data_IF_478295670120
#
_entry.id   IF_478295670120
#
_cell.length_a   1.000
_cell.length_b   1.000
_cell.length_c   1.000
_cell.angle_alpha   90.00
_cell.angle_beta   90.00
_cell.angle_gamma   90.00
#
_symmetry.space_group_name_H-M   'P 1'
#
loop_
_entity.id
_entity.type
_entity.pdbx_description
1 polymer ?
#
# COMPACT_ATOMS: atom_id res chain seq x y z
N UNK A 1 -64.96 17.85 13.36
CA UNK A 1 -65.50 16.65 13.58
C UNK A 1 -64.37 15.63 13.93
N UNK A 2 -64.22 14.98 14.81
CA UNK A 2 -63.07 14.27 15.16
C UNK A 2 -61.32 14.63 15.63
N UNK A 3 -60.71 14.16 16.13
CA UNK A 3 -60.67 14.47 17.53
C UNK A 3 -59.37 13.87 18.15
N UNK A 4 -58.60 14.63 19.74
CA UNK A 4 -58.05 14.68 20.57
C UNK A 4 -58.05 13.10 20.84
N UNK A 5 -56.53 13.11 21.41
CA UNK A 5 -56.09 11.79 21.84
C UNK A 5 -55.60 11.71 23.19
N UNK A 6 -55.72 11.59 24.45
CA UNK A 6 -54.71 11.95 25.54
C UNK A 6 -53.48 10.64 26.08
N UNK A 7 -52.82 11.58 26.67
CA UNK A 7 -51.99 10.54 27.55
C UNK A 7 -51.99 9.17 28.72
N UNK A 8 -51.32 8.38 28.69
CA UNK A 8 -51.43 7.91 29.66
C UNK A 8 -50.06 6.92 29.37
N UNK A 9 -48.73 7.32 30.94
CA UNK A 9 -47.99 6.45 30.79
C UNK A 9 -48.16 4.85 32.13
N UNK A 10 -47.23 4.11 31.60
CA UNK A 10 -46.53 3.42 33.28
C UNK A 10 -44.90 3.21 33.58
N UNK A 11 -45.19 3.81 34.54
CA UNK A 11 -43.82 2.90 35.96
C UNK A 11 -43.50 1.88 35.04
N UNK A 12 -41.99 1.56 35.12
CA UNK A 12 -40.83 1.92 36.39
C UNK A 12 -41.14 0.44 37.37
N UNK A 13 -39.90 0.16 36.77
CA UNK A 13 -39.01 -1.34 37.75
C UNK A 13 -37.59 -1.34 37.43
N UNK A 14 -36.93 -0.59 38.11
CA UNK A 14 -35.32 -0.79 38.62
C UNK A 14 -35.05 -1.60 38.83
N UNK A 15 -34.10 -2.33 38.51
CA UNK A 15 -33.73 -3.67 39.22
C UNK A 15 -32.22 -3.28 39.35
N UNK A 16 -31.59 -2.66 40.15
CA UNK A 16 -30.30 -2.63 40.40
C UNK A 16 -29.42 -4.23 40.80
N UNK A 17 -28.69 -4.50 40.30
CA UNK A 17 -27.00 -5.70 39.74
C UNK A 17 -26.18 -4.84 40.18
N UNK A 18 -25.48 -4.90 41.38
CA UNK A 18 -24.48 -4.66 42.34
C UNK A 18 -23.74 -6.28 42.12
N UNK A 19 -22.63 -5.44 41.11
CA UNK A 19 -21.57 -6.48 40.94
C UNK A 19 -20.19 -6.03 41.45
N UNK A 20 -19.91 -6.47 42.36
CA UNK A 20 -18.26 -6.42 42.93
C UNK A 20 -17.72 -7.85 42.78
N UNK A 21 -16.52 -7.65 41.72
CA UNK A 21 -15.47 -8.14 42.32
C UNK A 21 -14.22 -7.86 41.56
N UNK A 22 -13.38 -7.61 42.93
CA UNK A 22 -12.84 -7.57 42.25
C UNK A 22 -11.03 -8.01 41.59
N UNK A 23 -11.01 -8.39 40.94
CA UNK A 23 -9.90 -9.46 40.18
C UNK A 23 -8.36 -8.74 39.97
N UNK A 24 -7.37 -8.47 40.70
CA UNK A 24 -6.15 -8.01 40.06
C UNK A 24 -5.43 -8.97 39.20
N UNK A 25 -4.96 -8.67 38.16
CA UNK A 25 -4.27 -9.69 37.06
C UNK A 25 -2.78 -10.02 37.45
N UNK A 26 -2.49 -10.80 37.91
CA UNK A 26 -0.92 -11.71 37.82
C UNK A 26 -0.75 -11.76 36.60
N UNK A 27 0.62 -11.30 36.41
CA UNK A 27 1.72 -11.41 35.57
C UNK A 27 1.94 -13.27 35.46
N UNK A 28 2.55 -13.59 34.46
CA UNK A 28 2.82 -14.99 34.40
C UNK A 28 4.23 -14.74 34.47
N UNK A 29 4.91 -16.22 35.12
CA UNK A 29 5.84 -16.37 35.32
C UNK A 29 7.19 -16.50 34.04
N UNK A 30 8.25 -15.81 34.49
CA UNK A 30 9.42 -15.72 33.39
C UNK A 30 10.16 -16.69 33.26
N UNK A 31 10.61 -17.18 31.89
CA UNK A 31 10.69 -18.78 31.47
C UNK A 31 12.51 -18.32 32.04
N UNK A 32 13.33 -20.03 32.36
CA UNK A 32 14.13 -19.90 32.85
C UNK A 32 15.72 -19.35 31.92
N UNK A 33 16.23 -18.90 32.49
CA UNK A 33 17.31 -18.58 31.85
C UNK A 33 18.66 -19.98 31.56
N UNK A 34 19.36 -19.80 30.43
CA UNK A 34 19.89 -21.20 29.78
C UNK A 34 21.44 -20.78 30.85
N UNK A 35 22.25 -21.60 30.49
CA UNK A 35 23.18 -21.71 31.55
C UNK A 35 24.31 -21.37 30.30
N UNK A 36 25.42 -20.00 31.12
CA UNK A 36 26.50 -19.87 30.10
C UNK A 36 27.29 -20.68 29.96
N UNK A 37 28.14 -20.84 28.72
CA UNK A 37 29.27 -21.69 28.36
C UNK A 37 30.30 -21.08 29.17
N UNK A 38 31.29 -21.73 29.97
CA UNK A 38 32.43 -21.79 30.42
C UNK A 38 33.66 -21.03 29.41
N UNK A 39 34.68 -19.89 29.84
CA UNK A 39 35.47 -19.31 28.89
C UNK A 39 36.54 -20.19 28.92
N UNK A 40 37.37 -20.67 27.23
CA UNK A 40 38.65 -20.62 27.56
C UNK A 40 39.20 -19.91 26.50
N UNK A 41 40.15 -18.51 26.70
CA UNK A 41 41.05 -18.01 25.66
C UNK A 41 41.50 -18.97 25.27
N UNK A 42 42.64 -18.21 23.92
CA UNK A 42 44.18 -17.65 24.20
C UNK A 42 44.15 -16.28 23.77
N UNK A 43 45.22 -15.71 23.96
CA UNK A 43 46.13 -14.91 23.76
C UNK A 43 46.18 -13.84 22.33
N UNK A 44 46.27 -12.76 22.50
CA UNK A 44 46.58 -11.69 21.34
C UNK A 44 47.97 -11.89 21.09
N UNK A 45 48.26 -11.09 19.60
CA UNK A 45 49.47 -9.87 19.60
C UNK A 45 48.89 -9.04 18.98
N UNK A 46 49.61 -7.52 19.79
CA UNK A 46 49.30 -6.51 19.55
C UNK A 46 50.08 -5.63 18.13
N UNK A 47 48.52 -4.67 17.89
CA UNK A 47 50.09 -4.03 17.04
C UNK A 47 49.42 -2.31 16.78
N UNK A 48 49.68 -1.34 17.26
CA UNK A 48 49.31 0.37 17.57
C UNK A 48 49.64 0.59 15.81
N UNK A 49 48.59 1.95 15.56
CA UNK A 49 48.93 2.72 14.92
C UNK A 49 47.86 2.85 13.63
N UNK A 50 47.04 4.06 13.31
CA UNK A 50 47.28 5.38 13.76
C UNK A 50 46.14 5.95 13.00
N UNK A 51 46.20 7.38 13.72
CA UNK A 51 44.95 8.05 13.65
C UNK A 51 44.77 8.88 12.37
N UNK A 52 43.79 8.85 11.39
CA UNK A 52 43.18 9.68 11.02
C UNK A 52 41.87 9.72 10.74
N UNK A 53 41.44 11.00 11.24
CA UNK A 53 39.78 11.44 11.40
C UNK A 53 39.31 11.68 9.82
N UNK A 54 38.20 10.76 9.38
CA UNK A 54 37.78 11.47 8.16
C UNK A 54 36.26 10.66 8.63
N UNK A 55 35.25 11.22 8.91
CA UNK A 55 33.79 11.14 9.06
C UNK A 55 33.25 10.84 7.97
N UNK A 56 33.63 9.78 7.39
CA UNK A 56 33.34 9.23 5.84
C UNK A 56 32.23 8.21 6.52
N UNK A 57 30.89 8.73 5.68
CA UNK A 57 30.15 8.00 5.39
C UNK A 57 29.70 6.57 5.80
N UNK A 58 29.71 5.80 6.39
CA UNK A 58 29.51 4.50 6.61
C UNK A 58 28.31 3.85 5.78
N UNK A 59 27.30 4.91 5.19
CA UNK A 59 26.54 4.58 4.53
C UNK A 59 27.24 3.45 2.99
N UNK A 60 27.05 2.05 3.79
CA UNK A 60 26.86 0.89 2.74
C UNK A 60 26.18 1.42 1.22
N UNK A 61 26.99 1.65 0.09
CA UNK A 61 26.46 1.86 -1.11
C UNK A 61 24.99 0.90 -1.80
N UNK A 62 24.05 1.68 -2.11
CA UNK A 62 22.22 1.23 -2.10
C UNK A 62 23.37 0.54 -3.41
N UNK A 63 22.25 -0.91 -3.08
CA UNK A 63 22.09 -1.69 -4.47
C UNK A 63 20.64 -1.58 -4.51
N UNK A 64 20.22 -0.73 -5.22
CA UNK A 64 18.69 -1.47 -5.54
C UNK A 64 18.45 -2.69 -5.96
N UNK A 65 17.08 -3.23 -5.48
CA UNK A 65 16.84 -4.46 -5.58
C UNK A 65 16.99 -4.94 -7.21
N UNK A 66 17.65 -5.36 -7.44
CA UNK A 66 18.13 -5.64 -8.83
C UNK A 66 17.29 -5.54 -9.84
N UNK A 67 16.82 -4.04 -10.82
CA UNK A 67 15.77 -4.06 -11.46
C UNK A 67 16.60 -4.97 -13.06
N UNK A 68 16.87 -6.36 -12.66
CA UNK A 68 16.86 -6.95 -13.94
C UNK A 68 16.23 -7.11 -14.95
N UNK A 69 16.21 -5.79 -15.90
CA UNK A 69 15.24 -6.28 -17.00
C UNK A 69 13.95 -6.91 -17.26
N UNK A 70 13.12 -6.55 -16.27
CA UNK A 70 11.84 -6.85 -16.02
C UNK A 70 10.97 -5.80 -17.75
N UNK A 71 10.21 -6.97 -18.48
CA UNK A 71 9.47 -6.14 -19.54
C UNK A 71 8.48 -4.30 -18.51
N UNK A 72 9.21 -3.89 -19.14
CA UNK A 72 8.18 -2.10 -19.11
C UNK A 72 7.07 -2.06 -18.72
N UNK A 73 6.19 -2.55 -17.03
CA UNK A 73 4.87 -1.81 -16.73
C UNK A 73 4.43 -0.73 -17.34
N UNK A 74 3.06 -0.56 -17.25
CA UNK A 74 2.39 1.03 -17.12
C UNK A 74 2.64 1.10 -16.10
N UNK A 75 2.87 2.87 -15.72
CA UNK A 75 2.35 2.92 -14.19
C UNK A 75 0.81 2.81 -13.99
N UNK A 76 0.61 2.43 -12.77
CA UNK A 76 -0.83 2.79 -12.26
C UNK A 76 -0.99 3.25 -10.61
N UNK A 77 -2.31 3.74 -10.38
CA UNK A 77 -2.51 4.28 -9.45
C UNK A 77 -4.10 3.29 -9.06
N UNK A 78 -4.29 2.73 -7.95
CA UNK A 78 -5.18 1.67 -7.56
C UNK A 78 -5.68 2.28 -6.19
N UNK A 79 -7.20 2.09 -6.00
CA UNK A 79 -7.72 2.21 -4.96
C UNK A 79 -8.44 1.06 -4.76
N UNK A 80 -8.88 0.47 -3.09
CA UNK A 80 -9.32 -0.67 -2.93
C UNK A 80 -10.78 0.08 -2.74
N UNK A 81 -12.35 -0.45 -3.53
CA UNK A 81 -13.07 -0.46 -3.56
C UNK A 81 -14.43 -1.11 -2.41
N UNK A 82 -13.50 -2.31 -2.22
CA UNK A 82 -14.36 -3.26 -1.00
C UNK A 82 -13.24 -4.19 -0.64
N UNK A 83 -12.85 -4.85 0.78
CA UNK A 83 -12.28 -5.75 1.03
C UNK A 83 -13.69 -6.74 1.28
N UNK A 84 -13.49 -8.22 1.65
CA UNK A 84 -13.76 -9.26 2.11
C UNK A 84 -12.94 -10.23 2.86
N UNK A 85 -13.15 -10.36 4.09
CA UNK A 85 -12.46 -11.18 4.88
C UNK A 85 -12.68 -12.66 4.81
N UNK A 86 -12.28 -14.22 4.11
CA UNK A 86 -13.33 -15.35 3.85
C UNK A 86 -12.38 -16.54 4.65
N UNK A 87 -12.87 -17.68 5.55
CA UNK A 87 -12.43 -18.35 6.49
C UNK A 87 -11.21 -19.04 5.45
N UNK A 88 -9.89 -19.79 6.29
CA UNK A 88 -9.01 -20.38 5.46
C UNK A 88 -9.00 -21.53 6.54
N UNK A 89 -8.75 -22.72 5.51
CA UNK A 89 -9.26 -23.02 4.15
C UNK A 89 -10.41 -22.53 3.85
N UNK A 90 -11.13 -22.17 2.70
CA UNK A 90 -12.24 -22.27 1.82
C UNK A 90 -12.87 -23.42 2.24
N UNK A 91 -14.10 -23.05 2.62
CA UNK A 91 -14.94 -24.30 2.74
C UNK A 91 -14.97 -25.08 1.21
N UNK A 92 -14.75 -26.36 0.89
CA UNK A 92 -15.69 -27.24 -0.15
C UNK A 92 -16.87 -26.50 -0.89
N UNK A 93 -16.34 -26.56 -2.28
CA UNK A 93 -16.94 -26.04 -3.00
C UNK A 93 -17.81 -24.37 -3.06
N UNK A 94 -17.20 -23.62 -2.43
CA UNK A 94 -17.00 -22.09 -2.27
C UNK A 94 -16.63 -21.50 -3.54
N UNK A 95 -17.67 -21.24 -4.48
CA UNK A 95 -17.50 -20.55 -5.96
C UNK A 95 -16.08 -19.49 -5.48
N UNK A 96 -15.14 -19.34 -6.72
CA UNK A 96 -14.39 -18.34 -6.46
C UNK A 96 -14.19 -18.02 -7.89
N UNK A 97 -13.84 -16.72 -8.16
CA UNK A 97 -14.96 -15.80 -7.02
C UNK A 97 -15.64 -15.60 -6.21
N UNK A 98 -15.94 -15.72 -5.01
CA UNK A 98 -17.60 -15.47 -4.48
C UNK A 98 -18.06 -13.85 -4.19
N UNK A 99 -17.59 -12.91 -3.88
CA UNK A 99 -18.20 -11.68 -3.83
C UNK A 99 -19.12 -11.38 -5.15
N UNK A 100 -18.80 -11.65 -6.32
CA UNK A 100 -19.86 -11.24 -7.18
C UNK A 100 -20.93 -11.74 -7.59
N UNK A 101 -20.63 -13.12 -6.48
CA UNK A 101 -22.35 -13.39 -6.43
C UNK A 101 -23.35 -13.98 -5.25
N UNK A 102 -22.90 -12.15 -4.46
CA UNK A 102 -23.73 -11.13 -3.43
C UNK A 102 -24.72 -10.48 -3.93
N UNK A 103 -25.87 -10.07 -3.36
CA UNK A 103 -26.46 -11.36 -2.50
C UNK A 103 -27.24 -12.30 -2.73
N UNK A 104 -26.90 -12.52 -4.02
CA UNK A 104 -27.99 -14.31 -4.62
C UNK A 104 -27.61 -15.54 -3.66
N UNK A 105 -26.07 -15.34 -4.26
CA UNK A 105 -25.74 -16.69 -3.42
C UNK A 105 -24.55 -16.81 -2.11
N UNK A 106 -24.97 -16.68 -0.81
CA UNK A 106 -24.24 -16.00 0.11
C UNK A 106 -24.44 -17.64 1.01
N UNK A 107 -23.20 -18.83 0.54
CA UNK A 107 -23.00 -19.84 2.17
C UNK A 107 -22.45 -19.44 3.11
N UNK A 108 -21.70 -18.33 3.04
CA UNK A 108 -20.76 -17.96 4.03
C UNK A 108 -21.12 -17.00 5.07
N UNK A 109 -22.42 -16.49 4.50
CA UNK A 109 -23.39 -15.85 5.37
C UNK A 109 -22.14 -14.25 5.65
N UNK A 110 -21.99 -14.39 4.63
CA UNK A 110 -21.11 -12.71 5.05
C UNK A 110 -22.19 -11.67 4.51
N UNK A 111 -22.13 -10.14 5.31
CA UNK A 111 -22.48 -9.35 5.17
C UNK A 111 -23.03 -9.08 3.64
N UNK A 112 -24.03 -8.26 3.39
CA UNK A 112 -24.81 -8.25 1.87
C UNK A 112 -23.96 -7.24 1.17
N UNK A 113 -23.90 -5.99 2.07
CA UNK A 113 -22.90 -4.98 1.42
C UNK A 113 -21.75 -5.06 1.70
N UNK A 114 -20.98 -4.77 0.65
CA UNK A 114 -19.47 -4.60 0.87
C UNK A 114 -19.11 -3.28 1.49
N UNK A 115 -17.81 -2.91 2.50
CA UNK A 115 -17.09 -2.12 2.61
C UNK A 115 -15.67 -2.30 2.75
N UNK A 116 -15.26 -1.00 3.11
CA UNK A 116 -13.83 -0.12 2.32
C UNK A 116 -13.64 0.38 3.94
N UNK A 117 -13.07 -0.22 4.79
CA UNK A 117 -12.93 0.32 6.07
C UNK A 117 -11.33 1.28 5.85
N UNK A 118 -10.84 1.44 5.26
CA UNK A 118 -9.55 2.18 5.18
C UNK A 118 -9.52 3.23 3.35
N UNK A 119 -9.08 4.10 3.52
CA UNK A 119 -8.44 4.93 2.44
C UNK A 119 -7.49 4.20 1.92
N UNK A 120 -7.35 3.31 1.23
CA UNK A 120 -6.19 2.51 0.41
C UNK A 120 -5.98 2.93 -1.07
N UNK A 121 -4.64 3.38 -0.97
CA UNK A 121 -4.00 3.56 -2.29
C UNK A 121 -2.56 3.24 -2.49
N UNK A 122 -2.88 2.37 -3.13
CA UNK A 122 -1.27 2.03 -4.07
C UNK A 122 -0.93 2.11 -5.88
N UNK A 123 0.51 2.73 -5.53
CA UNK A 123 0.97 3.29 -6.62
C UNK A 123 1.86 2.29 -6.83
N UNK A 124 1.92 2.44 -8.28
CA UNK A 124 3.04 1.20 -9.15
C UNK A 124 3.58 1.93 -10.20
N UNK A 125 4.94 1.88 -9.95
CA UNK A 125 6.02 2.64 -10.85
C UNK A 125 5.97 1.69 -12.29
N UNK A 126 6.52 2.58 -13.79
CA UNK A 126 6.79 1.24 -14.40
C UNK A 126 7.62 0.47 -14.48
N UNK A 127 8.69 0.45 -13.84
CA UNK A 127 9.49 -0.83 -13.24
C UNK A 127 8.65 -1.68 -12.26
N UNK A 128 7.31 -1.84 -11.85
CA UNK A 128 7.20 -2.33 -10.91
C UNK A 128 7.32 -2.13 -9.37
N UNK A 129 7.87 -0.82 -8.62
CA UNK A 129 7.75 -0.19 -7.68
C UNK A 129 6.67 -0.08 -7.54
N UNK A 130 6.80 -0.34 -5.98
CA UNK A 130 4.82 -0.35 -5.38
C UNK A 130 4.85 0.51 -3.89
N UNK A 131 3.96 0.93 -3.53
CA UNK A 131 3.80 1.25 -2.21
C UNK A 131 2.50 1.44 -2.10
N UNK A 132 1.37 0.61 -1.04
CA UNK A 132 0.48 0.67 -0.37
C UNK A 132 0.56 1.04 1.04
N UNK A 133 -0.29 2.15 1.12
CA UNK A 133 -0.61 2.57 2.66
C UNK A 133 -2.43 2.40 3.05
N UNK A 134 -2.83 1.71 3.99
CA UNK A 134 -3.71 1.66 3.92
C UNK A 134 -4.47 2.08 5.40
N UNK A 135 -4.78 3.57 5.45
CA UNK A 135 -5.21 4.68 6.84
C UNK A 135 -6.91 4.07 7.15
N UNK A 136 -6.74 3.53 8.01
CA UNK A 136 -8.41 3.52 8.44
C UNK A 136 -9.10 4.90 8.19
N UNK A 137 -10.95 4.79 7.63
CA UNK A 137 -11.35 5.73 7.89
C UNK A 137 -11.78 6.55 8.73
N UNK A 138 -12.16 7.40 8.51
CA UNK A 138 -12.96 8.14 10.15
C UNK A 138 -14.21 7.91 10.55
N UNK A 139 -14.81 6.66 11.66
CA UNK A 139 -16.18 6.29 11.38
C UNK A 139 -16.78 7.19 12.33
N UNK A 140 -16.67 8.48 12.62
CA UNK A 140 -17.45 9.11 13.16
C UNK A 140 -16.53 10.26 14.31
N UNK A 141 -16.54 11.87 13.89
CA UNK A 141 -15.25 12.64 14.71
C UNK A 141 -16.04 13.13 16.22
N UNK A 142 -17.56 12.75 16.28
CA UNK A 142 -18.30 13.47 17.66
C UNK A 142 -17.43 13.30 18.95
N UNK A 143 -16.46 12.66 19.27
CA UNK A 143 -16.44 11.98 20.37
C UNK A 143 -14.79 11.99 20.71
N UNK A 144 -13.61 12.55 20.07
CA UNK A 144 -12.16 12.85 20.61
C UNK A 144 -12.17 14.24 20.64
N UNK A 145 -11.74 14.55 21.92
CA UNK A 145 -10.54 15.91 22.06
C UNK A 145 -9.25 16.26 21.41
N UNK A 146 -8.65 16.74 21.56
CA UNK A 146 -7.77 17.33 20.58
C UNK A 146 -6.11 16.41 20.50
N UNK A 147 -6.37 16.10 21.69
CA UNK A 147 -5.04 14.81 22.20
C UNK A 147 -5.22 13.70 21.86
N UNK A 148 -6.49 13.27 22.14
CA UNK A 148 -7.05 12.06 21.50
C UNK A 148 -6.83 12.34 20.19
N UNK A 149 -6.90 13.08 19.36
CA UNK A 149 -7.15 12.94 17.91
C UNK A 149 -5.92 12.89 17.73
N UNK A 150 -4.85 13.34 18.30
CA UNK A 150 -3.51 13.22 17.96
C UNK A 150 -3.30 11.50 18.14
N UNK A 151 -3.36 10.78 18.82
CA UNK A 151 -3.35 9.89 19.29
C UNK A 151 -3.63 8.49 18.14
N UNK A 152 -5.35 8.94 18.04
CA UNK A 152 -5.98 8.05 16.69
C UNK A 152 -5.57 8.23 15.76
N UNK A 153 -4.93 9.37 15.74
CA UNK A 153 -3.84 9.87 14.18
C UNK A 153 -3.11 9.09 14.05
N UNK A 154 -2.22 8.09 14.84
CA UNK A 154 -0.96 7.33 14.66
C UNK A 154 -1.62 5.90 14.72
N UNK A 155 -2.83 5.89 15.51
CA UNK A 155 -3.34 4.20 15.42
C UNK A 155 -4.54 4.17 14.07
N UNK A 156 -4.39 4.59 13.37
CA UNK A 156 -4.95 4.55 11.91
C UNK A 156 -5.31 4.07 10.58
N UNK A 157 -3.74 3.82 11.05
CA UNK A 157 -2.30 2.92 10.45
C UNK A 157 -2.76 1.38 10.52
N UNK A 158 -3.46 0.69 9.22
CA UNK A 158 -3.59 -0.52 9.30
C UNK A 158 -2.65 -1.19 9.01
N UNK A 159 -2.27 -0.51 7.48
CA UNK A 159 -1.10 -1.68 6.94
C UNK A 159 -0.30 -0.54 6.16
N UNK A 160 1.01 -0.47 6.03
CA UNK A 160 1.88 0.08 4.94
C UNK A 160 3.02 -1.01 4.66
N UNK A 161 3.44 -0.77 3.47
CA UNK A 161 4.58 -1.83 2.97
C UNK A 161 4.59 -1.65 1.40
N UNK A 162 6.07 -1.59 0.82
CA UNK A 162 6.23 -1.28 -0.17
C UNK A 162 7.22 -2.37 -0.92
N UNK A 163 7.54 -2.48 -1.96
CA UNK A 163 8.68 -3.30 -2.60
C UNK A 163 8.37 -3.26 -4.50
N UNK A 164 8.85 -4.76 -4.64
CA UNK A 164 8.47 -5.15 -5.71
C UNK A 164 7.28 -5.75 -6.08
N UNK A 165 6.48 -5.37 -7.16
CA UNK A 165 5.28 -6.74 -8.01
C UNK A 165 5.35 -6.67 -8.87
N UNK A 166 5.05 -7.75 -9.40
CA UNK A 166 5.24 -8.92 -10.48
C UNK A 166 3.54 -9.34 -10.95
N UNK A 167 3.33 -9.06 -11.97
CA UNK A 167 1.94 -10.04 -12.94
C UNK A 167 2.14 -10.56 -14.14
N UNK A 168 1.91 -12.28 -13.56
CA UNK A 168 1.60 -12.74 -15.35
C UNK A 168 0.28 -13.26 -15.18
N UNK A 169 0.15 -13.75 -17.15
CA UNK A 169 -1.02 -14.45 -17.15
C UNK A 169 -0.81 -15.85 -16.62
N UNK A 170 -2.15 -16.76 -16.28
CA UNK A 170 -1.77 -17.89 -15.78
C UNK A 170 -3.13 -18.77 -16.85
N UNK A 171 -2.65 -20.11 -17.07
CA UNK A 171 -3.53 -21.15 -17.92
C UNK A 171 -4.72 -21.53 -16.72
N UNK A 172 -5.88 -21.77 -17.44
CA UNK A 172 -6.67 -22.59 -16.18
C UNK A 172 -6.23 -23.36 -15.49
N UNK A 173 -5.40 -24.41 -15.74
CA UNK A 173 -5.01 -25.20 -15.28
C UNK A 173 -4.05 -24.53 -13.85
N UNK A 174 -2.96 -23.76 -14.23
CA UNK A 174 -2.33 -22.82 -13.04
C UNK A 174 -3.21 -22.31 -12.22
N UNK A 175 -4.34 -21.63 -12.24
CA UNK A 175 -5.47 -21.13 -11.77
C UNK A 175 -5.92 -22.53 -11.00
N UNK A 176 -6.52 -23.91 -11.29
CA UNK A 176 -6.58 -24.70 -10.28
C UNK A 176 -5.53 -25.07 -9.70
N UNK A 177 -4.65 -24.98 -9.52
CA UNK A 177 -3.86 -25.37 -8.85
C UNK A 177 -3.17 -24.07 -7.51
N UNK A 178 -3.58 -22.83 -7.99
CA UNK A 178 -3.66 -21.65 -6.81
C UNK A 178 -4.53 -21.46 -6.22
N UNK A 179 -6.32 -22.25 -6.64
CA UNK A 179 -7.21 -22.57 -5.94
C UNK A 179 -7.06 -23.47 -5.04
N UNK A 180 -6.46 -24.81 -5.59
CA UNK A 180 -6.14 -25.84 -4.54
C UNK A 180 -4.78 -25.63 -3.53
N UNK A 181 -4.28 -24.74 -3.78
CA UNK A 181 -3.71 -24.35 -2.70
C UNK A 181 -4.39 -23.49 -1.64
N UNK A 182 -5.19 -22.48 -2.22
CA UNK A 182 -6.25 -21.80 -1.42
C UNK A 182 -7.39 -22.53 -0.55
N UNK A 183 -8.19 -23.51 -1.28
CA UNK A 183 -8.91 -24.60 -0.53
C UNK A 183 -8.15 -25.27 0.50
N UNK A 184 -6.82 -25.88 0.08
CA UNK A 184 -6.04 -26.20 1.18
C UNK A 184 -6.35 -27.88 0.51
N UNK A 185 -6.66 -28.51 -0.27
CA UNK A 185 -6.88 -29.49 -1.40
C UNK A 185 -5.25 -29.84 -1.44
N UNK A 186 -4.97 -31.55 -1.07
CA UNK A 186 -3.96 -31.96 -1.31
C UNK A 186 -3.70 -32.00 -2.57
N UNK A 187 -3.29 -31.76 -3.69
CA UNK A 187 -3.22 -32.66 -5.27
C UNK A 187 -2.66 -33.67 -4.75
N UNK A 188 -3.20 -34.93 -5.03
CA UNK A 188 -3.19 -36.16 -4.88
C UNK A 188 -2.01 -36.36 -6.15
N UNK A 189 -1.43 -36.60 -6.02
CA UNK A 189 -0.17 -36.67 -6.91
C UNK A 189 -0.05 -38.05 -7.38
N UNK A 190 -0.94 -37.85 -8.70
CA UNK A 190 -1.14 -38.71 -9.78
C UNK A 190 -0.34 -39.14 -10.73
N UNK A 191 0.72 -40.03 -10.31
CA UNK A 191 1.67 -40.67 -11.89
C UNK A 191 0.88 -40.70 -12.99
N UNK A 192 0.46 -39.92 -13.79
CA UNK A 192 -0.61 -40.38 -14.80
C UNK A 192 0.60 -40.93 -15.86
N UNK A 193 0.33 -41.95 -16.16
CA UNK A 193 0.94 -42.35 -17.25
C UNK A 193 0.22 -42.02 -18.91
N UNK A 194 1.34 -41.53 -19.71
CA UNK A 194 0.72 -41.21 -20.95
C UNK A 194 0.25 -42.21 -21.71
N UNK A 195 -1.29 -42.07 -21.53
CA UNK A 195 -2.32 -42.99 -22.28
C UNK A 195 -2.41 -41.86 -23.83
N UNK A 196 -1.46 -43.12 -24.61
CA UNK A 196 -1.15 -42.76 -26.35
C UNK A 196 -2.74 -43.20 -26.82
N UNK A 197 -3.71 -42.42 -26.72
CA UNK A 197 -5.18 -42.64 -27.74
C UNK A 197 -5.09 -41.82 -29.30
N UNK A 198 -4.61 -41.93 -30.15
CA UNK A 198 -5.16 -41.69 -31.38
C UNK A 198 -5.92 -40.34 -31.10
N UNK A 199 -6.36 -39.29 -31.69
CA UNK A 199 -7.84 -39.06 -32.27
C UNK A 199 -6.84 -38.56 -33.46
N UNK A 200 -7.50 -39.07 -34.77
CA UNK A 200 -7.49 -38.56 -36.22
C UNK A 200 -8.90 -38.10 -36.51
N UNK A 201 -9.08 -37.23 -36.90
CA UNK A 201 -10.04 -36.65 -37.96
C UNK A 201 -11.03 -36.24 -37.53
N UNK A 202 -11.16 -34.83 -37.80
CA UNK A 202 -13.07 -33.86 -38.43
C UNK A 202 -14.20 -33.19 -37.16
N UNK A 203 -13.27 -32.25 -36.76
CA UNK A 203 -15.20 -31.24 -37.58
C UNK A 203 -14.56 -29.94 -37.90
N UNK A 204 -14.42 -29.63 -39.24
CA UNK A 204 -14.61 -28.41 -39.98
C UNK A 204 -16.04 -27.94 -39.46
N UNK A 205 -16.13 -26.89 -38.94
CA UNK A 205 -17.34 -26.14 -38.82
C UNK A 205 -17.59 -25.46 -37.62
N UNK A 206 -17.13 -24.22 -37.72
CA UNK A 206 -18.21 -22.69 -36.53
C UNK A 206 -17.27 -22.88 -35.55
N UNK A 207 -16.08 -21.82 -36.24
CA UNK A 207 -15.43 -21.10 -35.21
C UNK A 207 -16.58 -20.22 -34.37
N UNK A 208 -16.97 -20.49 -33.34
CA UNK A 208 -17.82 -19.17 -32.90
C UNK A 208 -16.80 -18.67 -32.49
N UNK A 209 -16.42 -17.57 -32.59
CA UNK A 209 -15.42 -16.25 -31.90
C UNK A 209 -15.53 -16.66 -30.26
N UNK A 210 -14.90 -17.50 -29.64
CA UNK A 210 -14.91 -17.96 -28.17
C UNK A 210 -14.61 -16.16 -27.88
N UNK A 211 -16.13 -15.65 -26.99
CA UNK A 211 -15.44 -14.21 -26.27
C UNK A 211 -14.28 -14.82 -25.47
N UNK A 212 -13.17 -14.19 -25.56
CA UNK A 212 -12.06 -14.11 -25.29
C UNK A 212 -12.28 -14.23 -23.62
N UNK A 213 -11.63 -15.02 -23.15
CA UNK A 213 -11.86 -15.41 -21.54
C UNK A 213 -11.09 -14.07 -20.93
N UNK A 214 -11.30 -13.63 -19.94
CA UNK A 214 -10.63 -12.08 -19.77
C UNK A 214 -9.12 -12.99 -18.81
N UNK A 215 -7.94 -12.64 -19.78
CA UNK A 215 -6.93 -13.35 -19.58
C UNK A 215 -6.58 -13.17 -17.83
N UNK A 216 -6.88 -13.80 -16.67
CA UNK A 216 -6.45 -13.78 -15.78
C UNK A 216 -4.89 -13.66 -15.24
N UNK A 217 -4.60 -13.08 -14.32
CA UNK A 217 -3.06 -13.19 -14.03
C UNK A 217 -3.19 -13.51 -12.66
N UNK A 218 -1.79 -13.99 -12.20
CA UNK A 218 -1.31 -13.81 -10.84
C UNK A 218 -0.56 -12.76 -10.48
N UNK A 219 -0.33 -12.10 -9.55
CA UNK A 219 0.33 -11.21 -8.75
C UNK A 219 1.00 -11.61 -7.75
N UNK A 220 2.25 -11.21 -8.02
CA UNK A 220 3.10 -11.61 -6.26
C UNK A 220 3.80 -9.63 -6.11
N UNK A 221 3.76 -9.76 -4.66
CA UNK A 221 4.60 -9.02 -4.13
C UNK A 221 5.31 -9.07 -3.62
N UNK A 222 6.80 -8.68 -3.35
CA UNK A 222 7.92 -8.92 -2.76
C UNK A 222 8.00 -7.51 -1.54
N UNK A 223 7.96 -7.75 -0.49
CA UNK A 223 8.11 -6.49 0.22
C UNK A 223 9.09 -6.46 0.97
N UNK A 224 9.87 -4.73 0.01
CA UNK A 224 11.30 -4.40 0.76
C UNK A 224 11.52 -3.56 2.15
N UNK A 225 10.02 -3.04 2.40
CA UNK A 225 9.98 -2.39 3.67
C UNK A 225 8.57 -2.77 4.24
N UNK A 226 7.90 -2.92 5.25
CA UNK A 226 6.62 -3.58 5.92
C UNK A 226 6.64 -3.40 7.36
N UNK A 227 5.38 -2.00 7.59
CA UNK A 227 5.04 -1.73 8.96
C UNK A 227 5.24 -2.56 9.69
N UNK A 228 4.80 -3.98 9.71
CA UNK A 228 4.66 -4.80 10.83
C UNK A 228 6.26 -5.58 10.96
N UNK A 229 7.07 -5.30 10.15
CA UNK A 229 8.36 -6.34 10.37
C UNK A 229 9.65 -5.11 11.02
N UNK A 230 10.19 -5.40 11.21
CA UNK A 230 11.83 -4.63 11.74
C UNK A 230 12.31 -4.30 10.75
N UNK A 231 13.47 -3.12 10.46
CA UNK A 231 14.09 -2.61 9.09
C UNK A 231 14.86 -3.83 8.70
N UNK A 232 15.15 -4.37 7.27
CA UNK A 232 15.89 -5.34 7.12
C UNK A 232 15.66 -6.95 7.74
N UNK A 233 14.41 -7.33 7.91
CA UNK A 233 14.14 -8.36 8.10
C UNK A 233 13.91 -9.12 6.93
N UNK A 234 14.99 -10.09 6.92
CA UNK A 234 14.88 -11.52 5.64
C UNK A 234 14.22 -12.09 5.49
N UNK A 235 13.01 -12.19 6.17
CA UNK A 235 11.91 -13.06 5.68
C UNK A 235 10.29 -12.55 5.76
N UNK A 236 10.30 -11.40 5.29
CA UNK A 236 8.93 -10.93 4.99
C UNK A 236 8.22 -11.71 4.15
N UNK A 237 6.87 -12.34 4.61
CA UNK A 237 6.32 -12.70 3.55
C UNK A 237 5.83 -12.58 2.38
N UNK A 238 5.85 -13.16 1.58
CA UNK A 238 5.16 -12.94 0.10
C UNK A 238 4.26 -12.79 -0.01
N UNK A 239 3.39 -11.76 -0.32
CA UNK A 239 2.46 -11.54 -1.04
C UNK A 239 1.82 -12.11 -2.16
N UNK A 240 0.33 -12.29 -2.48
CA UNK A 240 0.24 -13.38 -3.71
C UNK A 240 -0.91 -13.46 -3.79
N UNK A 241 -1.50 -13.04 -5.40
CA UNK A 241 -3.36 -12.81 -5.74
C UNK A 241 -3.31 -13.06 -6.67
N UNK A 242 -4.80 -14.14 -7.60
CA UNK A 242 -5.30 -14.26 -8.81
C UNK A 242 -6.32 -13.39 -8.76
N UNK A 243 -6.04 -12.25 -9.78
CA UNK A 243 -6.38 -11.14 -10.33
C UNK A 243 -7.44 -11.22 -11.27
N UNK A 244 -8.71 -11.02 -11.74
CA UNK A 244 -9.96 -11.26 -11.69
C UNK A 244 -10.08 -9.77 -12.51
N UNK A 245 -10.32 -9.50 -13.80
CA UNK A 245 -10.81 -8.23 -14.64
C UNK A 245 -12.71 -8.52 -14.53
N UNK A 246 -13.02 -7.63 -14.32
CA UNK A 246 -14.60 -7.61 -13.76
C UNK A 246 -14.78 -7.10 -15.75
N UNK A 247 -15.87 -7.88 -16.11
CA UNK A 247 -16.33 -7.99 -17.66
C UNK A 247 -17.32 -6.19 -17.31
N UNK A 248 -18.04 -6.02 -15.89
CA UNK A 248 -18.53 -5.02 -16.08
C UNK A 248 -18.16 -3.66 -15.95
N UNK A 249 -16.81 -3.72 -15.68
CA UNK A 249 -15.81 -2.58 -15.74
C UNK A 249 -14.58 -2.94 -15.89
N UNK A 250 -13.78 -1.76 -17.03
CA UNK A 250 -12.58 -2.53 -17.19
C UNK A 250 -11.49 -1.57 -16.19
N UNK A 251 -11.94 -0.69 -15.42
CA UNK A 251 -10.97 -0.78 -14.69
C UNK A 251 -11.11 -1.04 -13.30
N UNK A 252 -12.33 -1.85 -13.05
CA UNK A 252 -12.18 -2.96 -11.55
C UNK A 252 -11.10 -4.22 -11.97
N UNK A 253 -10.56 -4.64 -11.02
CA UNK A 253 -10.19 -5.67 -10.74
C UNK A 253 -10.35 -6.83 -9.92
N UNK A 254 -11.08 -8.03 -9.49
CA UNK A 254 -10.83 -8.49 -8.28
C UNK A 254 -10.01 -9.38 -8.33
N UNK A 255 -9.47 -8.96 -6.70
CA UNK A 255 -8.33 -9.88 -6.19
C UNK A 255 -8.91 -10.91 -5.18
N UNK A 256 -8.02 -12.58 -5.58
CA UNK A 256 -8.27 -13.60 -4.51
C UNK A 256 -7.49 -13.59 -4.20
N UNK A 257 -6.75 -13.82 -2.74
CA UNK A 257 -5.37 -14.16 -2.25
C UNK A 257 -5.55 -14.71 -0.46
N UNK A 258 -4.48 -15.22 -0.09
CA UNK A 258 -4.70 -15.12 1.39
C UNK A 258 -3.43 -14.73 1.94
N UNK A 259 -3.81 -14.32 3.23
CA UNK A 259 -2.56 -13.85 3.78
C UNK A 259 -2.49 -13.95 5.16
N UNK A 260 -1.43 -13.88 6.22
CA UNK A 260 -1.40 -13.92 7.68
C UNK A 260 -2.33 -12.98 8.31
N UNK A 261 -3.27 -13.28 8.96
CA UNK A 261 -4.19 -12.13 9.42
C UNK A 261 -3.28 -11.77 10.95
N UNK A 262 -2.90 -9.92 10.94
CA UNK A 262 -1.73 -9.66 12.04
C UNK A 262 -2.07 -9.68 13.00
N UNK A 263 -3.65 -10.04 13.60
CA UNK A 263 -4.20 -9.82 15.32
C UNK A 263 -4.20 -11.29 15.30
N UNK A 264 -4.23 -11.99 14.85
CA UNK A 264 -4.48 -13.77 15.08
C UNK A 264 -3.42 -14.51 14.86
N UNK A 265 -2.76 -14.32 14.05
CA UNK A 265 -1.50 -15.38 13.65
C UNK A 265 -1.78 -15.73 12.24
N UNK A 266 -2.99 -15.85 12.00
CA UNK A 266 -3.40 -17.11 11.51
C UNK A 266 -3.66 -16.90 9.57
N UNK A 267 -3.61 -17.99 8.92
CA UNK A 267 -3.74 -17.66 7.27
C UNK A 267 -5.30 -17.21 7.44
N UNK A 268 -5.76 -16.06 6.47
CA UNK A 268 -6.98 -15.78 6.17
C UNK A 268 -6.82 -15.70 5.04
N UNK A 269 -7.93 -16.12 4.00
CA UNK A 269 -8.55 -15.76 2.84
C UNK A 269 -8.95 -14.57 2.71
N UNK A 270 -9.24 -13.47 1.60
CA UNK A 270 -9.35 -12.43 1.19
C UNK A 270 -9.89 -12.50 0.00
N UNK A 271 -10.71 -11.54 -0.51
CA UNK A 271 -11.35 -11.11 -1.63
C UNK A 271 -11.43 -9.26 -1.36
N UNK A 272 -10.47 -8.82 -2.17
CA UNK A 272 -10.39 -7.13 -2.64
C UNK A 272 -10.66 -6.74 -4.26
N UNK A 273 -11.29 -5.53 -4.20
CA UNK A 273 -11.93 -5.19 -5.43
C UNK A 273 -11.43 -4.32 -5.17
N UNK A 274 -10.60 -3.91 -6.64
CA UNK A 274 -9.53 -2.61 -7.02
C UNK A 274 -9.93 -2.06 -8.14
N UNK A 275 -9.37 -0.14 -8.19
CA UNK A 275 -10.41 0.40 -8.83
C UNK A 275 -8.99 1.19 -9.43
N UNK A 276 -8.70 0.97 -10.82
CA UNK A 276 -7.38 1.89 -11.45
C UNK A 276 -8.17 2.98 -11.60
N UNK A 277 -7.32 4.15 -10.97
CA UNK A 277 -7.86 5.84 -11.27
C UNK A 277 -6.84 6.24 -12.66
N UNK A 278 -7.65 7.10 -13.30
CA UNK A 278 -6.76 7.71 -14.09
C UNK A 278 -5.29 8.48 -13.84
N UNK A 279 -4.29 8.54 -14.54
CA UNK A 279 -3.16 8.96 -13.78
C UNK A 279 -3.10 10.61 -14.67
N UNK A 280 -2.57 11.67 -14.22
CA UNK A 280 -3.33 13.15 -14.47
C UNK A 280 -1.67 13.81 -14.79
N UNK A 281 -1.71 14.66 -15.47
CA UNK A 281 -0.43 14.89 -15.67
C UNK A 281 -0.97 16.59 -14.62
N UNK A 282 -0.19 17.28 -14.01
CA UNK A 282 -0.02 18.21 -12.93
C UNK A 282 0.75 19.26 -13.54
N UNK A 283 0.25 20.64 -13.47
CA UNK A 283 1.19 21.50 -13.62
C UNK A 283 2.05 21.90 -12.22
N UNK A 284 3.21 22.22 -12.80
CA UNK A 284 3.87 22.82 -14.20
C UNK A 284 4.05 21.78 -15.41
N UNK A 285 3.92 20.69 -15.10
CA UNK A 285 4.81 19.70 -15.46
C UNK A 285 3.63 19.23 -16.79
N UNK A 286 4.41 19.26 -17.83
CA UNK A 286 3.02 19.13 -19.25
C UNK A 286 2.91 17.54 -19.36
N UNK A 287 3.62 16.74 -18.90
CA UNK A 287 4.42 15.05 -18.95
C UNK A 287 3.37 14.45 -17.14
N UNK A 288 2.87 13.32 -17.55
CA UNK A 288 3.17 12.23 -17.05
C UNK A 288 3.86 11.82 -16.10
N UNK A 289 3.98 11.87 -14.74
CA UNK A 289 5.73 11.74 -14.29
C UNK A 289 5.20 10.51 -13.01
N UNK A 290 6.44 9.70 -13.20
CA UNK A 290 6.73 9.04 -12.27
C UNK A 290 8.04 9.38 -11.55
N UNK A 291 7.86 8.96 -10.20
CA UNK A 291 9.53 8.95 -9.40
C UNK A 291 9.55 8.10 -7.88
N UNK A 292 10.88 7.63 -8.68
CA UNK A 292 10.81 6.74 -7.43
C UNK A 292 12.13 6.92 -6.50
N UNK A 293 11.84 7.20 -5.27
CA UNK A 293 13.29 7.71 -4.60
C UNK A 293 13.21 6.35 -3.22
N UNK A 294 14.43 5.64 -3.01
CA UNK A 294 15.03 4.82 -1.87
C UNK A 294 16.19 5.91 -0.89
N UNK A 295 15.85 4.86 0.37
CA UNK A 295 16.90 5.17 1.33
C UNK A 295 17.26 4.11 1.95
N UNK A 296 18.25 3.78 2.57
CA UNK A 296 18.93 2.71 3.17
C UNK A 296 19.97 3.04 4.05
N UNK A 297 20.13 2.54 5.05
CA UNK A 297 21.09 2.18 6.10
C UNK A 297 21.02 1.24 6.94
N UNK A 298 21.61 0.28 6.75
CA UNK A 298 21.62 -0.60 7.90
C UNK A 298 23.14 -1.22 8.47
N UNK A 299 23.17 -1.12 9.63
CA UNK A 299 24.67 -0.70 10.76
C UNK A 299 24.82 -2.31 10.60
N UNK A 300 26.38 -2.64 10.22
CA UNK A 300 26.95 -4.00 10.51
C UNK A 300 26.57 -4.60 11.88
N UNK A 301 26.10 -5.81 11.86
CA UNK A 301 26.02 -6.48 13.05
C UNK A 301 27.30 -6.18 13.92
N UNK A 302 26.82 -5.92 15.08
CA UNK A 302 27.78 -5.37 16.36
C UNK A 302 28.47 -6.56 16.71
N UNK A 303 28.58 -8.08 16.28
CA UNK A 303 29.33 -8.96 16.46
C UNK A 303 30.83 -8.80 15.34
N UNK A 304 30.30 -8.45 13.89
CA UNK A 304 31.22 -8.08 13.20
C UNK A 304 32.71 -7.15 13.53
N UNK A 305 32.08 -6.46 14.51
CA UNK A 305 32.80 -5.27 14.73
C UNK A 305 33.75 -5.14 15.93
N UNK A 306 33.49 -6.21 16.68
CA UNK A 306 34.09 -6.61 18.23
C UNK A 306 33.71 -5.39 19.11
N UNK A 307 32.55 -4.43 18.73
CA UNK A 307 32.07 -3.36 19.90
C UNK A 307 31.68 -4.11 20.68
N UNK A 308 31.02 -3.56 21.98
CA UNK A 308 30.30 -3.49 23.42
C UNK A 308 29.38 -3.28 23.10
N UNK A 309 28.04 -3.32 23.69
CA UNK A 309 26.29 -3.05 23.38
C UNK A 309 26.64 -1.39 23.02
N UNK A 310 25.73 -0.80 22.63
CA UNK A 310 25.54 -0.04 21.97
C UNK A 310 25.49 1.91 22.69
N UNK A 311 26.71 3.04 22.82
CA UNK A 311 26.48 3.78 23.46
C UNK A 311 24.68 4.16 22.46
N UNK A 312 24.62 5.38 23.72
CA UNK A 312 23.26 5.70 23.26
C UNK A 312 23.17 6.47 22.19
N UNK A 313 23.83 6.38 20.97
CA UNK A 313 24.56 7.84 20.08
C UNK A 313 24.40 6.73 18.06
N UNK A 314 24.03 5.52 18.59
CA UNK A 314 24.52 4.52 17.81
C UNK A 314 23.32 4.61 16.57
N UNK A 315 24.13 5.24 14.84
CA UNK A 315 23.17 4.83 13.85
C UNK A 315 21.67 4.13 13.98
N UNK A 316 20.75 4.49 13.91
CA UNK A 316 19.37 3.73 13.67
C UNK A 316 19.66 2.83 12.28
N UNK A 317 19.21 1.48 12.27
CA UNK A 317 18.85 1.44 10.75
C UNK A 317 17.62 1.84 10.07
N UNK A 318 17.91 2.16 8.89
CA UNK A 318 16.73 3.08 7.94
C UNK A 318 16.62 2.21 6.42
N UNK A 319 15.43 1.79 6.34
CA UNK A 319 14.64 2.08 4.91
C UNK A 319 13.51 3.01 4.75
N UNK A 320 13.90 3.51 3.25
CA UNK A 320 12.52 3.83 2.98
C UNK A 320 12.28 4.12 1.35
N UNK A 321 10.83 4.04 1.11
CA UNK A 321 10.79 4.27 -0.36
C UNK A 321 9.86 5.49 -0.52
N UNK A 322 9.87 6.06 -1.73
CA UNK A 322 8.54 7.51 -2.05
C UNK A 322 8.41 7.20 -3.35
N UNK A 323 7.16 6.63 -3.49
CA UNK A 323 6.80 6.78 -5.19
C UNK A 323 5.66 7.90 -5.16
N UNK A 324 5.67 8.54 -7.20
CA UNK A 324 5.12 9.23 -7.15
C UNK A 324 4.53 8.67 -8.41
N UNK A 325 3.06 9.05 -9.20
CA UNK A 325 2.29 8.84 -10.28
C UNK A 325 1.40 9.38 -10.43
N UNK A 326 1.62 10.50 -11.25
CA UNK A 326 1.16 11.70 -12.23
C UNK A 326 0.61 12.41 -10.53
N UNK A 327 -0.08 12.45 -10.04
CA UNK A 327 -0.67 13.56 -9.38
C UNK A 327 -0.85 12.86 -7.68
N UNK A 328 -0.15 11.93 -7.62
CA UNK A 328 0.00 11.68 -6.01
C UNK A 328 1.10 11.00 -5.78
N UNK A 329 1.82 11.07 -4.73
CA UNK A 329 2.96 11.02 -3.91
C UNK A 329 2.73 9.89 -2.36
N UNK A 330 2.94 8.80 -2.64
CA UNK A 330 2.78 8.35 -1.09
C UNK A 330 4.59 7.61 -0.78
N UNK A 331 4.76 7.59 0.55
CA UNK A 331 6.46 7.25 0.96
C UNK A 331 5.72 6.23 2.29
N UNK A 332 7.14 5.74 2.38
CA UNK A 332 7.00 4.72 4.08
C UNK A 332 8.06 4.99 4.01
N UNK A 333 8.73 4.89 5.72
CA UNK A 333 10.29 4.83 5.77
C UNK A 333 9.99 4.60 7.21
N UNK A 334 10.83 3.65 7.58
CA UNK A 334 11.15 3.04 9.05
C UNK A 334 12.92 3.18 9.47
N UNK A 335 12.93 4.37 10.39
CA UNK A 335 14.21 4.37 11.01
C UNK A 335 14.09 3.33 12.89
N UNK A 336 14.67 2.81 12.76
CA UNK A 336 14.97 2.03 14.30
C UNK A 336 13.47 1.18 14.28
N UNK A 337 12.68 2.09 15.03
CA UNK A 337 11.27 1.52 15.33
C UNK A 337 10.44 2.54 15.49
N UNK A 338 10.70 3.44 14.41
CA UNK A 338 9.77 4.30 14.38
C UNK A 338 9.02 4.24 12.94
N UNK A 339 8.40 4.52 12.53
CA UNK A 339 7.56 4.19 11.49
C UNK A 339 6.77 5.71 10.57
N UNK A 340 6.94 6.14 9.66
CA UNK A 340 6.55 7.41 9.28
C UNK A 340 5.63 7.02 7.61
N UNK A 341 5.01 7.48 7.75
CA UNK A 341 4.01 7.18 6.24
C UNK A 341 3.48 8.52 6.02
N UNK A 342 3.70 9.30 4.39
CA UNK A 342 2.72 9.98 4.24
C UNK A 342 2.02 9.82 3.01
N UNK A 343 1.20 10.65 2.64
CA UNK A 343 0.40 10.86 1.03
C UNK A 343 0.37 12.09 1.12
N UNK A 344 0.25 12.75 -0.35
CA UNK A 344 -0.13 14.06 -0.67
C UNK A 344 -0.62 13.32 -2.24
N UNK A 345 -1.24 14.20 -2.63
CA UNK A 345 -2.51 14.75 -3.80
C UNK A 345 -2.45 16.06 -4.18
N UNK A 346 -2.46 16.56 -5.77
CA UNK A 346 -2.58 17.45 -6.36
C UNK A 346 -3.83 17.93 -6.06
N UNK A 347 -4.57 18.67 -5.79
CA UNK A 347 -6.01 19.30 -5.30
C UNK A 347 -6.16 20.26 -6.54
N UNK A 348 -6.99 20.01 -7.71
CA UNK A 348 -7.54 20.71 -8.38
C UNK A 348 -8.10 22.37 -7.88
N UNK A 349 -7.83 23.26 -8.26
CA UNK A 349 -8.32 24.51 -8.09
C UNK A 349 -9.67 24.97 -8.96
N UNK A 350 -10.60 24.62 -8.21
CA UNK A 350 -12.21 25.05 -8.64
C UNK A 350 -11.76 26.71 -8.43
N UNK A 351 -12.39 27.39 -10.64
CA UNK A 351 -12.02 28.50 -10.34
C UNK A 351 -13.30 29.01 -9.66
N UNK A 352 -13.81 29.49 -8.27
CA UNK A 352 -14.85 30.09 -7.80
C UNK A 352 -15.30 30.87 -8.87
N UNK A 353 -16.69 30.45 -9.29
CA UNK A 353 -17.35 31.36 -10.21
C UNK A 353 -17.67 32.55 -10.32
N UNK A 354 -16.90 33.42 -10.94
CA UNK A 354 -17.57 35.16 -11.43
C UNK A 354 -19.30 34.91 -11.08
N UNK A 355 -19.46 35.38 -10.10
CA UNK A 355 -20.39 35.31 -9.71
C UNK A 355 -21.51 36.90 -10.86
N UNK A 356 -22.15 36.12 -11.96
CA UNK A 356 -22.51 37.87 -12.60
C UNK A 356 -22.92 38.54 -12.10
N UNK A 357 -21.70 40.00 -12.10
CA UNK A 357 -22.31 40.83 -11.21
C UNK A 357 -23.49 41.34 -12.76
N UNK A 358 -24.54 41.77 -12.00
CA UNK A 358 -25.50 42.11 -12.90
C UNK A 358 -25.23 43.91 -12.64
N UNK A 359 -24.49 44.63 -12.87
CA UNK A 359 -24.25 46.08 -13.56
C UNK A 359 -24.74 46.24 -14.59
N UNK A 360 -26.02 46.73 -14.58
CA UNK A 360 -26.37 47.54 -15.64
C UNK A 360 -25.44 48.69 -15.59
N UNK A 361 -25.12 49.08 -16.87
CA UNK A 361 -25.31 50.21 -17.47
C UNK A 361 -24.25 51.28 -16.77
N UNK A 362 -22.91 52.26 -16.84
CA UNK A 362 -22.94 53.38 -17.89
C UNK A 362 -21.75 53.18 -18.88
N UNK A 363 -21.64 53.43 -19.74
CA UNK A 363 -20.49 53.69 -20.86
C UNK A 363 -19.96 54.37 -20.75
N UNK A 364 -17.97 54.63 -20.82
CA UNK A 364 -17.43 54.86 -21.77
C UNK A 364 -16.31 54.21 -21.86
N UNK A 365 -15.59 54.40 -22.80
CA UNK A 365 -13.70 54.38 -23.52
C UNK A 365 -12.69 53.93 -22.37
N UNK A 366 -12.57 52.78 -22.85
CA UNK A 366 -11.16 52.35 -22.41
C UNK A 366 -10.71 51.09 -23.69
N UNK A 367 -10.15 51.69 -24.78
CA UNK A 367 -9.38 50.93 -25.61
C UNK A 367 -8.06 50.73 -24.67
N UNK A 368 -6.65 50.22 -25.06
CA UNK A 368 -5.94 49.80 -24.59
C UNK A 368 -5.85 49.04 -23.17
N UNK A 369 -6.33 47.84 -23.28
CA UNK A 369 -5.50 46.80 -22.68
C UNK A 369 -5.92 45.47 -23.11
N UNK A 370 -5.45 45.10 -24.39
CA UNK A 370 -6.03 43.72 -25.67
C UNK A 370 -4.65 43.57 -26.26
N UNK A 371 -3.60 43.30 -24.74
CA UNK A 371 -2.15 43.01 -25.36
C UNK A 371 -1.81 42.17 -24.43
N UNK A 372 -2.39 41.31 -23.69
CA UNK A 372 -1.61 40.02 -22.83
C UNK A 372 -2.63 38.81 -22.74
N UNK A 373 -3.32 38.89 -23.95
CA UNK A 373 -3.96 37.21 -23.56
C UNK A 373 -4.39 36.54 -25.16
N UNK A 374 -3.74 36.89 -25.79
CA UNK A 374 -3.54 36.30 -26.91
C UNK A 374 -2.25 35.34 -27.57
N UNK A 375 -1.71 34.90 -26.42
CA UNK A 375 -0.94 34.19 -26.48
C UNK A 375 -1.53 32.32 -26.09
N UNK A 376 -2.75 32.11 -27.26
CA UNK A 376 -3.03 30.60 -27.99
C UNK A 376 -1.52 29.64 -27.01
N UNK A 377 -1.09 29.97 -26.15
CA UNK A 377 -0.61 28.32 -25.75
C UNK A 377 -0.99 27.46 -25.97
N UNK A 378 -0.76 26.27 -27.04
CA UNK A 378 -1.34 25.26 -27.39
C UNK A 378 -1.80 24.67 -25.80
N UNK A 379 -2.99 24.30 -25.42
CA UNK A 379 -3.32 23.89 -23.96
C UNK A 379 -2.93 22.76 -23.62
N UNK A 380 -1.87 22.84 -22.30
CA UNK A 380 -1.69 21.76 -21.48
C UNK A 380 -2.45 21.12 -20.98
N UNK A 381 -2.77 19.44 -21.38
CA UNK A 381 -3.97 19.05 -20.61
C UNK A 381 -3.53 18.79 -19.25
N UNK A 382 -2.23 19.87 -18.88
CA UNK A 382 -2.07 19.58 -17.48
C UNK A 382 -3.07 19.83 -16.25
N UNK A 383 -3.62 19.68 -15.59
CA UNK A 383 -4.90 20.13 -14.52
C UNK A 383 -3.87 21.06 -13.61
N UNK A 384 -4.19 22.31 -13.18
CA UNK A 384 -4.06 23.29 -12.18
C UNK A 384 -4.49 23.12 -11.03
N UNK A 385 -3.55 23.71 -9.99
CA UNK A 385 -3.83 22.74 -8.95
C UNK A 385 -3.04 23.28 -7.47
N UNK A 386 -2.96 22.73 -6.73
CA UNK A 386 -1.66 22.70 -5.83
C UNK A 386 -1.34 21.19 -5.09
N UNK A 387 -0.39 20.87 -4.40
CA UNK A 387 -0.01 19.50 -3.38
C UNK A 387 -0.43 19.96 -2.53
N UNK A 388 -1.52 18.82 -1.66
CA UNK A 388 -2.00 19.31 -0.62
C UNK A 388 -1.46 17.72 0.11
N UNK A 389 -1.11 17.57 1.58
CA UNK A 389 -0.94 16.73 2.20
C UNK A 389 -2.23 15.88 3.06
N UNK A 390 -2.10 14.94 2.63
CA UNK A 390 -3.65 14.25 2.65
C UNK A 390 -3.31 13.92 4.31
N UNK A 391 -2.41 12.68 4.30
CA UNK A 391 -2.12 12.87 5.64
C UNK A 391 -0.70 12.54 6.29
N UNK A 392 -0.08 12.70 7.34
CA UNK A 392 1.14 12.41 7.96
C UNK A 392 1.16 11.66 9.05
N UNK A 393 1.46 10.02 9.18
CA UNK A 393 1.60 9.36 10.43
C UNK A 393 3.35 9.32 10.60
N UNK A 394 3.31 9.29 11.87
CA UNK A 394 4.69 9.35 12.52
C UNK A 394 5.55 10.49 12.55
N UNK A 395 6.99 10.16 13.07
CA UNK A 395 7.79 11.21 13.49
C UNK A 395 8.55 12.02 12.48
N UNK A 396 9.21 11.60 11.41
CA UNK A 396 9.66 11.63 10.47
C UNK A 396 9.51 12.61 9.40
N UNK A 397 10.30 13.48 8.81
CA UNK A 397 9.42 14.36 7.50
C UNK A 397 9.89 13.23 5.84
N UNK A 398 9.18 12.91 5.32
CA UNK A 398 9.52 12.20 4.13
C UNK A 398 9.41 13.61 2.66
N UNK A 399 11.10 13.43 1.51
CA UNK A 399 11.05 14.05 1.17
C UNK A 399 10.51 14.12 -0.16
N UNK A 400 9.09 14.08 0.32
CA UNK A 400 7.52 13.54 -0.92
C UNK A 400 7.82 15.15 -1.76
N UNK A 401 8.03 16.65 -1.36
CA UNK A 401 8.54 17.95 -1.53
C UNK A 401 9.42 17.51 -2.93
N UNK A 402 10.67 16.95 -2.92
CA UNK A 402 11.73 16.82 -4.39
C UNK A 402 10.93 15.78 -5.12
N UNK A 403 10.10 14.75 -4.77
CA UNK A 403 9.61 14.13 -5.91
C UNK A 403 8.55 14.66 -6.73
N UNK A 404 8.14 16.33 -5.58
CA UNK A 404 6.52 16.83 -6.55
C UNK A 404 7.09 17.78 -7.40
N UNK A 405 8.59 18.60 -7.21
CA UNK A 405 8.91 19.06 -7.78
C UNK A 405 10.51 19.41 -9.18
N UNK A 406 10.36 17.36 -9.01
CA UNK A 406 10.78 16.59 -10.17
C UNK A 406 11.97 17.21 -11.55
N UNK A 407 11.84 18.23 -12.07
CA UNK A 407 12.48 18.88 -12.57
C UNK A 407 14.08 18.92 -12.66
N UNK A 408 14.77 18.93 -11.27
CA UNK A 408 15.94 18.48 -11.47
C UNK A 408 16.51 17.49 -10.43
N UNK A 409 15.48 16.49 -10.58
CA UNK A 409 15.42 14.75 -10.20
C UNK A 409 16.16 13.78 -11.39
N UNK A 410 17.24 13.19 -11.56
CA UNK A 410 17.93 12.14 -12.49
C UNK A 410 18.31 10.90 -11.72
N UNK A 411 18.22 9.66 -12.77
CA UNK A 411 18.15 8.80 -12.18
C UNK A 411 19.52 8.68 -11.60
N UNK A 412 20.01 7.82 -10.39
CA UNK A 412 20.91 7.94 -9.76
C UNK A 412 21.88 9.33 -8.95
N UNK A 413 20.92 10.03 -8.97
CA UNK A 413 20.95 11.17 -8.15
C UNK A 413 20.86 11.07 -6.79
N UNK A 414 21.03 12.05 -6.13
CA UNK A 414 20.63 12.29 -4.76
C UNK A 414 19.96 12.77 -4.02
N UNK A 415 18.92 13.23 -3.25
CA UNK A 415 17.92 14.10 -2.60
C UNK A 415 18.71 14.31 -0.81
N UNK A 416 19.24 14.89 -0.98
CA UNK A 416 19.35 14.75 0.82
C UNK A 416 17.92 15.48 1.54
N UNK A 417 18.15 15.16 2.60
CA UNK A 417 16.51 15.10 3.84
C UNK A 417 17.01 14.84 4.92
N UNK A 418 16.29 15.52 5.82
CA UNK A 418 16.74 15.42 7.44
C UNK A 418 17.59 14.27 7.73
N UNK A 419 18.83 14.78 7.39
CA UNK A 419 20.45 13.67 7.59
C UNK A 419 20.01 12.72 6.71
N UNK A 420 19.41 12.25 5.93
CA UNK A 420 19.17 10.89 5.43
C UNK A 420 19.65 11.09 3.51
N UNK A 421 20.09 10.32 2.74
CA UNK A 421 20.35 10.41 1.23
C UNK A 421 19.21 9.72 0.25
N UNK A 422 18.72 10.02 -0.33
CA UNK A 422 17.45 8.89 -1.12
C UNK A 422 17.94 9.06 -2.35
N UNK A 423 18.19 8.29 -2.61
CA UNK A 423 18.31 8.04 -4.13
C UNK A 423 17.32 7.31 -5.15
N UNK A 424 17.51 8.53 -6.46
CA UNK A 424 16.73 8.81 -7.37
C UNK A 424 16.18 7.35 -7.99
N UNK A 425 15.84 6.54 -7.82
CA UNK A 425 16.29 4.99 -8.47
C UNK A 425 15.18 5.03 -9.82
N UNK A 426 14.36 5.83 -9.74
CA UNK A 426 13.30 5.72 -11.46
C UNK A 426 12.82 7.06 -11.36
N UNK A 427 12.66 7.86 -13.11
CA UNK A 427 12.22 8.84 -13.02
C UNK A 427 11.63 8.55 -14.57
N UNK A 428 10.42 8.54 -14.76
CA UNK A 428 10.22 8.28 -15.89
C UNK A 428 8.83 9.26 -16.15
N UNK A 429 8.64 9.84 -17.50
CA UNK A 429 7.70 10.82 -18.28
C UNK A 429 7.40 10.49 -19.37
N UNK A 430 5.81 10.44 -19.78
CA UNK A 430 5.11 10.12 -21.08
C UNK A 430 3.78 11.09 -20.87
#
# INVERSE_FOLDING_TARGET
>A
MLPRLTTTSPSGTTTSLTISQSISPSLPPTPPTPPSPSSTEPATPSSQMSTTSSSDSLQLPYQPPHTTSTPSGSANICTRAYIYHLPHPLPPNTPVPYTPHLPSHNPLKLPPQASEPTDTLVLTSPQGVFVDIRVLRDFGEQVYDAFQRRIVKVMRLEWAFAGLGESQFISEKRKEELLSELLGLEVDGDNGEESSAHDQDRDEHGRAESEATPTLRHATWHHWIDSRYPVGYPDIPVDTGIMYPMTTSPALTLEVGAAKNPFTGKMQCHEEMWEDKEIKTVWPNPSRVCVVLWTQYIPPPMSALGMEEPSDDGVEAVRGVIVRVGQYVQGIMKRGNLLTVERWEFVEEHEKGKEPHNDVADGQEKEEREEAESGRDGRSNAVRGKWTRAFKIGPDFLPCVAAQEDSELRVGGLVKAVGLEWQVGEYTEW
#
